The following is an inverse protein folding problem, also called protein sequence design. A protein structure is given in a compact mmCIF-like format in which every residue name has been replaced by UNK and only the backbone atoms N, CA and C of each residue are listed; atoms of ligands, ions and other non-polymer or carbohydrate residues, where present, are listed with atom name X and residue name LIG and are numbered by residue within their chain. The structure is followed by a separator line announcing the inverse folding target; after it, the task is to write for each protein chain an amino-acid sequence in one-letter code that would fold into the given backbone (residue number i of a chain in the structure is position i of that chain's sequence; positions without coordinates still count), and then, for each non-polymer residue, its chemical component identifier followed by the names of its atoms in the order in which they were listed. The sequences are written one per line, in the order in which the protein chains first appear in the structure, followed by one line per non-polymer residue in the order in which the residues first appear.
data_IF_805052607637
#
_entry.id   IF_805052607637
#
_cell.length_a   1.000
_cell.length_b   1.000
_cell.length_c   1.000
_cell.angle_alpha   90.00
_cell.angle_beta   90.00
_cell.angle_gamma   90.00
#
_symmetry.space_group_name_H-M   'P 1'
#
loop_
_entity.id
_entity.type
_entity.pdbx_description
1 polymer ?
#
# COMPACT_ATOMS: atom_id res chain seq x y z
N UNK A 1 -2.90 3.02 -66.09
CA UNK A 1 -2.01 3.89 -65.37
C UNK A 1 -2.04 3.20 -63.72
N UNK A 2 -1.57 2.73 -62.92
CA UNK A 2 -1.25 1.80 -61.53
C UNK A 2 -0.73 3.39 -60.82
N UNK A 3 -2.11 3.11 -60.06
CA UNK A 3 -1.78 3.42 -58.63
C UNK A 3 -1.95 2.79 -57.93
N UNK A 4 -0.50 3.16 -57.12
CA UNK A 4 0.03 2.29 -55.84
C UNK A 4 -0.85 3.15 -54.69
N UNK A 5 -1.68 2.21 -53.65
CA UNK A 5 -2.07 1.80 -52.81
C UNK A 5 -0.55 1.95 -51.90
N UNK A 6 -0.11 3.11 -51.29
CA UNK A 6 1.27 2.76 -50.18
C UNK A 6 0.41 2.59 -49.15
N UNK A 7 0.76 1.39 -49.05
CA UNK A 7 0.81 0.51 -47.41
C UNK A 7 1.13 0.95 -46.15
N UNK A 8 1.31 2.23 -45.78
CA UNK A 8 1.63 3.46 -44.82
C UNK A 8 1.03 2.24 -43.58
N UNK A 9 1.35 1.29 -43.69
CA UNK A 9 1.15 0.30 -42.22
C UNK A 9 1.91 0.45 -41.23
N UNK A 10 1.68 1.12 -40.16
CA UNK A 10 1.97 1.67 -38.83
C UNK A 10 1.51 0.43 -37.95
N UNK A 11 2.53 -0.03 -37.06
CA UNK A 11 2.31 -1.46 -35.93
C UNK A 11 1.76 -0.67 -34.89
N UNK A 12 0.16 -1.33 -35.02
CA UNK A 12 -0.57 -0.80 -33.36
C UNK A 12 0.04 -1.45 -32.43
N UNK A 13 0.10 -0.23 -31.38
CA UNK A 13 0.88 -0.48 -30.15
C UNK A 13 -0.34 -0.31 -28.97
N UNK A 14 -0.06 -1.02 -28.07
CA UNK A 14 -1.15 -0.87 -26.89
C UNK A 14 -0.67 0.18 -26.08
N UNK A 15 -1.68 0.63 -25.17
CA UNK A 15 -1.29 2.48 -25.07
C UNK A 15 -1.95 2.53 -23.33
N UNK A 16 -1.62 2.85 -22.35
CA UNK A 16 -2.57 2.73 -21.34
C UNK A 16 -2.59 4.25 -20.53
N UNK A 17 -3.37 4.73 -20.40
CA UNK A 17 -3.88 6.26 -20.01
C UNK A 17 -2.90 6.28 -18.24
N UNK A 18 -2.02 7.92 -18.06
CA UNK A 18 -1.20 7.56 -17.51
C UNK A 18 -1.77 9.39 -16.84
N UNK A 19 -2.77 9.36 -15.95
CA UNK A 19 -3.15 10.46 -15.46
C UNK A 19 -2.38 11.06 -14.54
N UNK A 20 -2.11 10.99 -13.44
CA UNK A 20 -0.95 10.98 -12.20
C UNK A 20 1.03 11.13 -12.33
N UNK A 21 1.15 10.60 -14.06
CA UNK A 21 2.52 11.29 -14.17
C UNK A 21 3.91 10.20 -13.85
N UNK A 22 3.19 9.05 -12.95
CA UNK A 22 4.23 7.90 -12.63
C UNK A 22 5.14 7.41 -13.85
N UNK A 23 4.66 7.15 -14.79
CA UNK A 23 5.07 7.02 -16.03
C UNK A 23 4.50 5.59 -15.97
N UNK A 24 3.49 4.49 -15.47
CA UNK A 24 2.71 3.82 -15.42
C UNK A 24 1.43 4.30 -15.69
N UNK A 25 0.57 3.63 -16.50
CA UNK A 25 -1.03 3.68 -16.85
C UNK A 25 -1.85 2.35 -16.47
N UNK A 26 -3.26 3.00 -15.98
CA UNK A 26 -4.22 2.15 -16.10
C UNK A 26 -4.70 1.51 -16.52
N UNK A 27 -5.23 0.19 -16.60
CA UNK A 27 -6.01 -0.43 -17.60
C UNK A 27 -7.51 -0.30 -17.52
N UNK A 28 -8.29 0.02 -18.86
CA UNK A 28 -7.86 -1.03 -20.55
C UNK A 28 -7.12 -0.07 -20.86
N UNK A 29 -5.90 -1.08 -21.96
CA UNK A 29 -5.39 -0.52 -22.73
C UNK A 29 -5.94 -0.12 -23.93
N UNK A 30 -5.93 0.75 -25.28
CA UNK A 30 -6.62 0.90 -26.22
C UNK A 30 -4.90 1.03 -27.43
N UNK A 31 -5.53 0.19 -28.56
CA UNK A 31 -4.95 -0.09 -29.74
C UNK A 31 -4.45 1.43 -29.95
N UNK A 32 -3.61 2.11 -30.72
CA UNK A 32 -2.87 3.00 -31.72
C UNK A 32 -1.41 2.73 -32.01
N UNK A 33 -1.63 3.32 -33.33
CA UNK A 33 -0.31 3.11 -33.81
C UNK A 33 0.60 4.81 -33.31
N UNK A 34 0.30 5.70 -32.83
CA UNK A 34 0.73 6.60 -32.34
C UNK A 34 0.29 6.87 -30.69
N UNK A 35 0.93 7.49 -29.85
CA UNK A 35 -0.08 7.95 -28.45
C UNK A 35 -1.12 8.48 -28.88
N UNK A 36 -2.43 8.14 -28.37
CA UNK A 36 -3.08 8.89 -27.97
C UNK A 36 -3.17 10.26 -27.93
N UNK A 37 -2.40 10.43 -26.82
CA UNK A 37 -2.16 11.80 -26.28
C UNK A 37 -1.05 11.86 -25.30
N UNK A 38 -0.52 12.82 -24.64
CA UNK A 38 0.75 12.98 -23.81
C UNK A 38 0.69 12.58 -22.32
N UNK A 39 -0.66 11.93 -21.69
CA UNK A 39 -1.20 11.20 -20.46
C UNK A 39 -0.79 9.75 -21.25
N UNK A 40 0.04 9.28 -22.08
CA UNK A 40 -0.34 7.93 -22.56
C UNK A 40 0.98 7.12 -22.59
N UNK A 41 1.08 6.13 -21.79
CA UNK A 41 2.01 5.13 -21.72
C UNK A 41 1.92 4.22 -22.66
N UNK A 42 2.93 3.18 -23.22
CA UNK A 42 3.23 2.47 -24.27
C UNK A 42 3.48 1.16 -23.43
N UNK A 43 2.71 0.22 -23.87
CA UNK A 43 2.20 -1.21 -22.58
C UNK A 43 3.95 -1.61 -23.18
N UNK A 44 4.72 -2.22 -22.45
CA UNK A 44 6.01 -3.02 -22.10
C UNK A 44 6.67 -2.56 -21.94
N UNK A 45 6.97 -1.14 -22.48
CA UNK A 45 8.48 0.29 -22.31
C UNK A 45 8.72 -0.03 -20.94
N UNK A 46 9.35 -1.16 -20.14
CA UNK A 46 9.49 -0.79 -19.02
C UNK A 46 11.00 0.16 -18.79
N UNK A 47 10.89 1.08 -17.68
CA UNK A 47 9.97 1.09 -16.36
C UNK A 47 8.65 1.36 -17.24
N UNK A 48 8.14 1.92 -17.87
CA UNK A 48 6.55 2.61 -18.55
C UNK A 48 5.99 1.21 -18.64
N UNK A 49 4.99 1.43 -17.75
CA UNK A 49 4.20 -0.26 -18.21
C UNK A 49 2.54 0.08 -18.30
N UNK A 50 1.71 -0.55 -18.30
CA UNK A 50 0.14 -0.98 -18.36
C UNK A 50 0.36 -1.39 -17.06
N UNK A 51 -0.70 -1.42 -15.91
CA UNK A 51 -0.97 -1.93 -14.46
C UNK A 51 -0.85 -1.30 -13.27
N UNK A 52 -0.84 0.32 -13.35
CA UNK A 52 -1.46 0.98 -12.08
C UNK A 52 -2.52 0.50 -11.88
N UNK A 53 -2.42 1.01 -10.14
CA UNK A 53 -3.47 0.00 -9.32
C UNK A 53 -4.35 2.03 -8.87
N UNK A 54 -3.84 2.97 -8.82
CA UNK A 54 -4.20 4.53 -8.68
C UNK A 54 -4.00 5.03 -10.01
N UNK A 55 -4.36 5.16 -10.74
CA UNK A 55 -3.64 6.38 -12.04
C UNK A 55 -4.37 7.73 -11.30
N UNK A 56 -4.56 8.15 -10.46
CA UNK A 56 -4.45 9.38 -9.51
C UNK A 56 -3.69 9.58 -8.34
N UNK A 57 -2.84 8.74 -8.30
CA UNK A 57 -1.77 8.48 -7.01
C UNK A 57 -0.41 8.34 -7.62
N UNK A 58 0.78 8.88 -7.86
CA UNK A 58 1.85 8.63 -8.60
C UNK A 58 2.97 7.83 -7.96
N UNK A 59 2.55 7.98 -6.61
CA UNK A 59 3.37 6.79 -5.27
C UNK A 59 2.68 5.30 -6.17
N UNK A 60 1.70 5.07 -6.43
CA UNK A 60 1.23 3.99 -6.52
C UNK A 60 1.65 3.16 -7.81
N UNK A 61 2.15 2.47 -7.87
CA UNK A 61 2.74 1.48 -9.27
C UNK A 61 3.14 0.37 -9.20
N UNK A 62 3.49 -0.41 -10.18
CA UNK A 62 4.19 -1.96 -10.00
C UNK A 62 5.43 -1.56 -9.52
N UNK A 63 6.01 -2.27 -8.40
CA UNK A 63 7.61 -2.51 -8.25
C UNK A 63 7.69 -1.16 -7.46
N UNK A 64 6.78 -0.24 -6.92
CA UNK A 64 7.09 0.88 -5.89
C UNK A 64 8.04 0.44 -4.99
N UNK A 65 8.71 1.11 -3.77
CA UNK A 65 9.57 0.94 -2.63
C UNK A 65 8.37 2.06 -2.28
N UNK A 66 7.64 2.82 -2.61
CA UNK A 66 7.49 4.11 -1.69
C UNK A 66 6.40 3.45 -0.45
N UNK A 67 7.17 3.74 1.13
CA UNK A 67 6.33 3.49 1.93
C UNK A 67 5.12 4.29 2.78
N UNK A 68 4.26 4.75 2.51
CA UNK A 68 3.05 5.46 3.48
C UNK A 68 2.65 4.75 4.29
N UNK A 69 2.19 5.96 4.70
CA UNK A 69 1.08 5.98 6.32
C UNK A 69 -0.48 5.88 6.39
N UNK A 70 -0.31 7.52 5.14
CA UNK A 70 -1.96 7.70 4.30
C UNK A 70 -1.97 6.37 3.50
N UNK A 71 -3.07 5.91 3.28
CA UNK A 71 -3.67 5.29 2.61
C UNK A 71 -4.75 6.19 1.74
N UNK A 72 -4.32 5.86 0.32
CA UNK A 72 -4.73 5.98 -0.91
C UNK A 72 -6.25 5.34 -0.93
N UNK A 73 -7.64 6.12 -1.33
CA UNK A 73 -8.47 5.95 -2.01
C UNK A 73 -8.74 5.05 -3.06
N UNK A 74 -9.57 3.77 -2.93
CA UNK A 74 -9.78 2.79 -3.80
C UNK A 74 -11.35 2.93 -3.96
N UNK A 75 -12.05 2.18 -5.10
CA UNK A 75 -13.17 1.72 -5.36
C UNK A 75 -13.77 1.29 -3.80
N UNK A 76 -15.73 1.41 -3.68
CA UNK A 76 -16.15 1.59 -3.00
C UNK A 76 -16.23 2.04 -1.70
N UNK A 77 -14.55 3.68 -1.52
CA UNK A 77 -14.30 4.32 -0.02
C UNK A 77 -13.82 3.35 0.72
N UNK A 78 -13.24 2.21 0.24
CA UNK A 78 -12.14 1.77 0.64
C UNK A 78 -10.72 2.72 0.44
N UNK A 79 -9.89 2.36 1.45
CA UNK A 79 -8.02 3.04 1.02
C UNK A 79 -7.40 1.61 1.30
N UNK A 80 -6.38 1.85 0.38
CA UNK A 80 -5.22 0.85 0.19
C UNK A 80 -3.86 1.57 0.46
N UNK A 81 -2.97 0.47 0.81
CA UNK A 81 -1.58 0.95 1.04
C UNK A 81 -0.75 -0.07 0.60
N UNK A 82 -1.26 -0.39 -0.57
CA UNK A 82 -0.86 -1.40 -1.76
C UNK A 82 -0.30 -0.58 -2.97
N UNK A 83 0.72 0.63 -2.38
CA UNK A 83 1.47 1.45 -3.35
C UNK A 83 2.42 0.56 -4.23
N UNK A 84 2.96 -0.58 -4.03
CA UNK A 84 3.63 -1.52 -5.04
C UNK A 84 2.88 -2.35 -6.19
N UNK A 85 1.65 -2.27 -6.38
CA UNK A 85 0.53 -2.86 -6.84
C UNK A 85 0.64 -4.30 -7.46
N UNK A 86 1.24 -5.09 -5.96
CA UNK A 86 1.38 -6.37 -5.84
C UNK A 86 0.38 -7.43 -5.49
N UNK A 87 -0.63 -6.64 -5.05
CA UNK A 87 -1.73 -7.01 -4.58
C UNK A 87 -1.98 -7.79 -3.07
N UNK A 88 -0.85 -6.75 -2.17
CA UNK A 88 -1.01 -7.23 -0.86
C UNK A 88 -0.16 -5.80 -0.02
N UNK A 89 -0.70 -5.36 0.83
CA UNK A 89 -0.43 -4.16 1.50
C UNK A 89 1.25 -5.26 2.67
N UNK A 90 2.28 -4.43 2.48
CA UNK A 90 3.66 -5.23 2.98
C UNK A 90 3.95 -4.18 3.70
N UNK A 91 4.27 -4.11 5.14
CA UNK A 91 4.96 -3.23 5.88
C UNK A 91 6.42 -3.24 5.67
N UNK A 92 6.90 -1.67 5.88
CA UNK A 92 7.75 -1.42 5.11
C UNK A 92 9.12 -1.68 6.70
N UNK A 93 8.55 -1.99 7.94
CA UNK A 93 9.54 -1.94 8.78
C UNK A 93 9.44 -2.82 9.74
N UNK A 94 10.28 -3.21 10.92
CA UNK A 94 9.85 -4.28 11.99
C UNK A 94 8.94 -3.51 12.94
N UNK A 95 7.28 -3.79 12.65
CA UNK A 95 6.96 -3.51 13.69
C UNK A 95 6.34 -4.61 15.06
N UNK A 96 6.23 -3.93 16.47
CA UNK A 96 5.98 -4.73 17.38
C UNK A 96 4.32 -4.40 17.54
N UNK A 97 3.74 -6.04 17.35
CA UNK A 97 2.74 -6.26 17.17
C UNK A 97 1.76 -6.99 18.82
N UNK A 98 1.24 -5.66 19.06
CA UNK A 98 0.29 -6.56 20.18
C UNK A 98 -0.54 -8.02 20.04
N UNK A 99 0.38 -8.83 21.08
CA UNK A 99 0.55 -10.20 21.40
C UNK A 99 -0.65 -10.67 22.96
N UNK A 100 -1.48 -11.23 22.43
CA UNK A 100 -2.60 -11.51 23.71
C UNK A 100 -2.81 -10.63 24.24
N UNK A 101 -3.16 -10.32 25.84
CA UNK A 101 -3.57 -9.26 26.38
C UNK A 101 -2.64 -9.10 27.30
N UNK A 102 -2.21 -8.00 27.86
CA UNK A 102 -1.34 -7.37 28.79
C UNK A 102 -1.53 -8.24 29.78
N UNK A 103 -0.15 -9.07 30.09
CA UNK A 103 0.30 -9.76 31.31
C UNK A 103 1.42 -9.27 31.87
N UNK A 104 1.63 -10.43 33.50
CA UNK A 104 2.71 -10.22 33.80
C UNK A 104 3.56 -11.26 33.26
N UNK A 105 5.04 -10.43 32.99
CA UNK A 105 6.43 -10.93 32.54
C UNK A 105 7.15 -11.48 33.66
N UNK A 106 7.15 -12.54 34.37
CA UNK A 106 8.45 -12.76 35.58
C UNK A 106 10.17 -12.87 34.98
N UNK A 107 10.05 -12.86 33.61
CA UNK A 107 11.11 -12.96 32.88
C UNK A 107 11.63 -11.83 32.59
N UNK A 108 11.33 -11.15 32.97
CA UNK A 108 11.77 -9.08 32.75
C UNK A 108 11.08 -8.39 33.76
N UNK A 109 12.67 -8.11 34.94
CA UNK A 109 12.03 -7.66 35.82
C UNK A 109 12.18 -6.20 35.85
N UNK A 110 12.85 -5.50 34.66
CA UNK A 110 12.78 -4.00 34.47
C UNK A 110 11.68 -3.78 33.14
N UNK A 111 10.58 -4.56 33.08
CA UNK A 111 9.75 -4.56 32.24
C UNK A 111 8.50 -5.95 32.77
N UNK A 112 7.75 -6.01 33.49
CA UNK A 112 7.11 -6.94 34.25
C UNK A 112 5.65 -7.22 33.62
N UNK A 113 5.54 -6.07 32.41
CA UNK A 113 4.29 -6.46 31.63
C UNK A 113 4.71 -6.37 30.24
N UNK A 114 4.42 -7.80 29.73
CA UNK A 114 4.22 -8.02 28.63
C UNK A 114 2.67 -7.98 27.53
N UNK A 115 3.22 -7.41 26.20
CA UNK A 115 1.48 -8.08 25.28
C UNK A 115 1.89 -6.19 24.69
N UNK A 116 2.83 -5.28 25.00
CA UNK A 116 2.64 -4.41 23.59
C UNK A 116 3.10 -4.22 22.33
N UNK A 117 2.64 -3.24 21.74
CA UNK A 117 2.68 -3.16 20.48
C UNK A 117 1.71 -2.51 19.77
N UNK A 118 1.58 -2.39 18.38
CA UNK A 118 0.32 -1.73 17.92
C UNK A 118 -0.89 -2.82 17.58
N UNK A 119 -2.09 -2.01 17.63
CA UNK A 119 -2.88 -2.57 17.44
C UNK A 119 -3.86 -2.89 16.33
N UNK A 120 -4.06 -4.35 15.94
CA UNK A 120 -4.71 -4.17 14.38
C UNK A 120 -5.55 -3.14 14.22
N UNK A 121 -6.06 -2.43 12.64
CA UNK A 121 -7.42 -1.52 12.49
C UNK A 121 -8.66 -2.54 12.64
N UNK A 122 -9.70 -1.83 12.16
CA UNK A 122 -10.39 -2.53 11.39
C UNK A 122 -10.44 -3.19 10.19
N UNK A 123 -9.55 -2.81 9.58
CA UNK A 123 -9.65 -2.69 8.26
C UNK A 123 -9.58 -4.90 7.99
N UNK A 124 -10.30 -5.52 6.50
CA UNK A 124 -10.13 -6.66 6.20
C UNK A 124 -10.71 -6.36 5.03
N UNK A 125 -10.10 -7.38 4.30
CA UNK A 125 -9.97 -7.90 2.74
C UNK A 125 -8.73 -8.94 2.27
N UNK A 126 -8.88 -9.43 0.84
CA UNK A 126 -7.79 -9.74 0.53
C UNK A 126 -7.00 -8.43 0.24
N UNK A 127 -5.93 -9.05 0.23
CA UNK A 127 -4.60 -8.48 0.38
C UNK A 127 -4.14 -7.16 1.22
N UNK A 128 -5.41 -6.50 2.04
CA UNK A 128 -5.38 -5.78 3.15
C UNK A 128 -4.32 -6.09 4.57
N UNK A 129 -3.56 -5.13 4.63
CA UNK A 129 -2.47 -5.37 6.20
C UNK A 129 -3.79 -5.00 7.18
N UNK A 130 -3.90 -5.80 8.40
CA UNK A 130 -4.76 -4.74 9.52
C UNK A 130 -4.04 -3.61 10.35
N UNK A 131 -2.56 -3.67 10.05
CA UNK A 131 -1.99 -3.15 10.75
C UNK A 131 -0.99 -1.69 9.87
N UNK A 132 -1.52 -1.99 8.65
CA UNK A 132 -1.65 -0.56 8.28
C UNK A 132 -2.20 0.87 8.48
N UNK A 133 -1.48 1.84 8.32
CA UNK A 133 -2.06 3.14 8.90
C UNK A 133 -2.23 2.92 10.42
N UNK A 134 -2.22 1.91 11.02
CA UNK A 134 -2.45 1.98 12.86
C UNK A 134 -1.69 2.94 13.57
N UNK A 135 -2.23 3.34 13.91
CA UNK A 135 -1.32 4.28 15.38
C UNK A 135 -1.57 4.27 16.84
N UNK A 136 -2.59 2.74 16.76
CA UNK A 136 -3.09 2.71 18.06
C UNK A 136 -1.82 1.76 18.76
N UNK A 137 -1.62 1.64 19.70
CA UNK A 137 -0.36 1.32 20.56
C UNK A 137 -0.52 1.12 21.26
N UNK A 138 -0.84 -0.24 21.60
CA UNK A 138 -1.23 -1.07 23.48
C UNK A 138 0.51 -0.90 24.16
N UNK A 139 0.26 -0.19 25.29
CA UNK A 139 1.33 0.09 26.76
C UNK A 139 0.64 -0.65 27.52
N UNK A 140 1.19 -1.63 28.39
CA UNK A 140 1.12 -2.65 29.19
C UNK A 140 2.13 -2.33 30.23
N UNK A 141 1.09 -1.76 31.04
CA UNK A 141 1.98 -1.22 32.96
C UNK A 141 1.39 -1.45 33.87
N UNK A 142 2.47 -2.21 35.15
CA UNK A 142 2.11 -2.36 36.16
C UNK A 142 0.81 -1.69 37.02
N UNK A 143 -0.15 -2.28 37.27
CA UNK A 143 -0.86 -1.27 37.90
C UNK A 143 -0.51 -0.54 39.19
N UNK A 144 -0.74 0.81 39.66
CA UNK A 144 -0.47 1.83 40.58
C UNK A 144 -1.05 1.55 42.37
N UNK A 145 -1.87 0.26 42.33
CA UNK A 145 -1.88 -0.24 43.45
C UNK A 145 -1.65 -1.43 44.35
N UNK A 146 -0.03 -2.00 43.83
CA UNK A 146 0.32 -2.75 44.60
C UNK A 146 0.12 -4.32 44.14
N UNK A 147 -1.16 -4.75 43.54
CA UNK A 147 -1.44 -6.02 42.42
C UNK A 147 -0.61 -6.21 41.73
N UNK A 148 -0.63 -7.32 41.83
CA UNK A 148 0.74 -8.34 40.48
C UNK A 148 0.04 -8.16 39.26
N UNK A 149 -1.08 -7.03 38.50
CA UNK A 149 -1.73 -7.37 37.52
C UNK A 149 -1.31 -5.94 36.60
N UNK A 150 -0.99 -6.12 35.48
CA UNK A 150 -0.79 -5.45 34.50
C UNK A 150 -2.31 -4.62 33.68
N UNK A 151 -2.25 -3.98 33.58
CA UNK A 151 -3.38 -2.82 32.54
C UNK A 151 -2.40 -2.64 31.51
N UNK A 152 -3.58 -2.50 30.65
CA UNK A 152 -3.09 -1.93 29.31
C UNK A 152 -4.05 -0.72 29.42
N UNK A 153 -3.29 0.29 28.37
CA UNK A 153 -3.48 1.74 27.69
C UNK A 153 -3.26 2.28 26.55
N UNK A 154 -4.37 2.17 25.71
CA UNK A 154 -4.07 2.63 24.84
C UNK A 154 -3.55 4.26 24.15
N UNK A 155 -2.53 3.56 23.51
CA UNK A 155 -1.86 5.54 23.27
C UNK A 155 -1.90 5.63 21.53
N UNK A 156 -1.62 6.97 21.03
CA UNK A 156 -1.57 7.16 19.25
C UNK A 156 0.25 6.97 19.25
N UNK A 157 0.82 6.51 18.66
CA UNK A 157 2.44 6.17 17.73
C UNK A 157 2.44 7.04 16.40
N UNK A 158 3.37 6.97 16.28
CA UNK A 158 3.65 6.94 14.93
C UNK A 158 3.27 5.97 13.73
N UNK A 159 2.50 6.15 12.91
CA UNK A 159 1.63 5.14 12.21
C UNK A 159 2.37 3.98 11.60
N UNK A 160 1.88 3.07 11.45
CA UNK A 160 2.41 2.11 10.12
C UNK A 160 2.64 2.52 8.64
N UNK A 161 3.85 2.56 8.09
CA UNK A 161 4.01 2.56 7.08
C UNK A 161 3.72 1.20 6.11
N UNK A 162 2.94 1.30 4.86
CA UNK A 162 2.89 0.00 4.32
C UNK A 162 3.40 0.82 2.38
N UNK A 163 3.76 -0.47 1.74
CA UNK A 163 3.29 -0.29 0.68
C UNK A 163 2.71 -1.71 -0.39
#
# INVERSE_FOLDING_TARGET
TGGSAGAGGCTAASWCKDDDNDTYGALPAVQSCDPPGPSWVKAGSKPKACGDCNDENQYAFPGSNNCNHTGYPIDNGKVSFDYNCDGAETECGAYLKATGDCALDPSSPSKPCKGDGYLPTKRTGPGENPYCGSTDYRVCELSSGGVSACKATVVQYNPITCK
#
